data_IF_155038768073
#
_entry.id   IF_155038768073
#
_cell.length_a   1.000
_cell.length_b   1.000
_cell.length_c   1.000
_cell.angle_alpha   90.00
_cell.angle_beta   90.00
_cell.angle_gamma   90.00
#
_symmetry.space_group_name_H-M   'P 1'
#
loop_
_entity.id
_entity.type
_entity.pdbx_description
1 polymer ?
#
# COMPACT_ATOMS: atom_id res chain seq x y z
N UNK A 1 41.74 -10.02 -18.59
CA UNK A 1 40.85 -10.70 -17.44
C UNK A 1 40.83 -9.63 -16.77
N UNK A 2 39.45 -8.71 -16.55
CA UNK A 2 39.31 -7.28 -15.86
C UNK A 2 38.80 -7.44 -14.52
N UNK A 3 39.44 -7.91 -13.59
CA UNK A 3 39.23 -7.60 -12.23
C UNK A 3 38.34 -6.25 -11.54
N UNK A 4 37.08 -6.87 -11.78
CA UNK A 4 36.30 -6.17 -11.21
C UNK A 4 36.90 -5.69 -9.77
N UNK A 5 37.43 -4.33 -9.33
CA UNK A 5 37.68 -4.05 -8.06
C UNK A 5 35.59 -3.83 -7.24
N UNK A 6 35.90 -4.97 -6.36
CA UNK A 6 34.37 -4.49 -5.86
C UNK A 6 34.93 -4.08 -4.90
N UNK A 7 34.80 -2.08 -5.10
CA UNK A 7 34.38 -1.10 -3.66
C UNK A 7 33.83 -1.82 -2.79
N UNK A 8 33.98 -2.01 -1.94
CA UNK A 8 33.43 -2.59 -0.26
C UNK A 8 32.67 -1.51 -0.03
N UNK A 9 31.82 -0.51 -0.81
CA UNK A 9 30.39 0.15 -0.16
C UNK A 9 29.60 -0.92 0.65
N UNK A 10 29.92 -0.37 1.79
CA UNK A 10 28.68 -1.05 2.56
C UNK A 10 27.31 -0.93 2.88
N UNK A 11 27.21 -2.07 2.53
CA UNK A 11 25.53 -2.40 2.27
C UNK A 11 24.74 -1.73 2.79
N UNK A 12 23.42 -0.58 2.45
CA UNK A 12 22.46 -0.11 3.01
C UNK A 12 22.06 -1.04 4.37
N UNK A 13 22.18 -1.05 5.53
CA UNK A 13 21.73 -1.53 6.74
C UNK A 13 19.83 -0.81 6.36
N UNK A 14 19.18 -2.38 5.82
CA UNK A 14 17.84 -1.90 5.96
C UNK A 14 17.32 -2.55 7.09
N UNK A 15 15.97 -1.97 7.68
CA UNK A 15 14.94 -2.46 8.63
C UNK A 15 13.96 -2.32 8.64
N UNK A 16 13.26 -3.49 8.80
CA UNK A 16 11.65 -3.66 8.49
C UNK A 16 10.95 -3.94 9.76
N UNK A 17 9.72 -2.42 10.27
CA UNK A 17 9.39 -2.74 11.49
C UNK A 17 7.76 -2.61 11.31
N UNK A 18 7.57 -4.14 11.88
CA UNK A 18 6.28 -4.33 11.69
C UNK A 18 5.31 -3.99 13.26
N UNK A 19 4.25 -3.35 13.04
CA UNK A 19 3.63 -2.43 13.99
C UNK A 19 2.30 -3.20 14.09
N UNK A 20 2.01 -3.59 15.23
CA UNK A 20 0.64 -4.56 15.62
C UNK A 20 0.89 -5.71 15.12
N UNK A 21 -0.98 -6.09 14.93
CA UNK A 21 -1.04 -7.29 14.62
C UNK A 21 -0.89 -7.73 12.96
N UNK A 22 -1.30 -6.98 12.12
CA UNK A 22 -1.33 -6.95 10.81
C UNK A 22 0.59 -7.12 10.49
N UNK A 23 1.17 -6.08 11.03
CA UNK A 23 2.64 -5.73 10.73
C UNK A 23 3.15 -6.69 10.96
N UNK A 24 3.10 -7.42 12.09
CA UNK A 24 3.67 -8.72 12.22
C UNK A 24 3.42 -9.96 11.85
N UNK A 25 2.50 -10.12 10.86
CA UNK A 25 1.92 -11.22 9.94
C UNK A 25 2.09 -11.22 8.84
N UNK A 26 2.39 -9.61 8.29
CA UNK A 26 3.46 -9.47 7.29
C UNK A 26 4.67 -9.54 7.56
N UNK A 27 5.42 -9.64 8.41
CA UNK A 27 6.82 -9.68 8.87
C UNK A 27 7.14 -10.92 8.39
N UNK A 28 6.22 -11.81 9.33
CA UNK A 28 6.22 -13.16 9.39
C UNK A 28 6.38 -14.17 7.97
N UNK A 29 5.42 -13.57 7.19
CA UNK A 29 4.97 -13.72 5.80
C UNK A 29 6.66 -13.20 5.04
N UNK A 30 6.86 -12.13 4.90
CA UNK A 30 8.41 -11.60 4.57
C UNK A 30 9.29 -12.79 4.86
N UNK A 31 9.35 -13.09 6.32
CA UNK A 31 10.42 -13.66 6.32
C UNK A 31 10.06 -15.38 5.93
N UNK A 32 8.95 -15.91 6.08
CA UNK A 32 8.93 -17.04 5.24
C UNK A 32 9.02 -17.17 4.23
N UNK A 33 8.65 -16.12 3.21
CA UNK A 33 9.14 -16.04 1.84
C UNK A 33 10.80 -15.81 1.10
N UNK A 34 11.67 -15.51 2.12
CA UNK A 34 12.82 -15.35 2.16
C UNK A 34 12.99 -14.27 1.85
N UNK A 35 12.83 -13.19 1.89
CA UNK A 35 13.20 -11.43 1.71
C UNK A 35 14.66 -11.67 2.31
N UNK A 36 15.69 -11.18 1.74
CA UNK A 36 16.90 -11.11 2.17
C UNK A 36 17.16 -9.44 2.43
N UNK A 37 18.83 -9.45 2.89
CA UNK A 37 19.48 -8.25 3.67
C UNK A 37 18.51 -7.05 4.07
N UNK A 38 17.43 -7.61 4.97
CA UNK A 38 16.50 -6.91 5.83
C UNK A 38 16.59 -7.52 7.10
N UNK A 39 17.03 -6.36 8.40
CA UNK A 39 16.69 -6.53 9.50
C UNK A 39 15.29 -6.83 9.92
N UNK A 40 14.31 -7.90 10.59
CA UNK A 40 13.13 -7.71 10.71
C UNK A 40 13.02 -7.57 12.32
N UNK A 41 12.07 -6.45 12.80
CA UNK A 41 11.77 -5.72 13.99
C UNK A 41 10.19 -5.70 14.32
N UNK A 42 9.52 -6.79 15.25
CA UNK A 42 8.42 -7.12 15.42
C UNK A 42 8.01 -6.20 16.64
N UNK A 43 7.06 -5.11 16.33
CA UNK A 43 6.36 -3.90 17.28
C UNK A 43 4.97 -4.72 17.92
N UNK A 44 4.71 -4.49 19.17
CA UNK A 44 3.37 -5.51 19.86
C UNK A 44 3.23 -4.73 21.23
N UNK A 45 1.87 -4.16 21.37
CA UNK A 45 1.31 -4.09 23.03
C UNK A 45 0.65 -5.71 23.12
N UNK A 46 0.58 -6.39 22.60
CA UNK A 46 -0.20 -7.84 22.40
C UNK A 46 1.16 -8.82 22.47
N UNK A 47 1.58 -8.92 23.96
CA UNK A 47 2.56 -10.21 24.28
C UNK A 47 2.44 -11.75 23.71
N UNK A 48 0.73 -11.61 23.63
CA UNK A 48 0.94 -13.28 23.10
C UNK A 48 1.45 -13.71 21.32
N UNK A 49 0.77 -12.31 20.84
CA UNK A 49 0.85 -11.85 18.89
C UNK A 49 2.56 -11.49 18.88
N UNK A 50 3.11 -10.87 19.83
CA UNK A 50 4.64 -10.87 19.34
C UNK A 50 5.51 -12.42 19.44
N UNK A 51 4.79 -13.10 21.03
CA UNK A 51 5.56 -14.81 21.43
C UNK A 51 5.76 -15.40 20.04
N UNK A 52 4.75 -15.14 19.00
CA UNK A 52 4.39 -15.93 17.49
C UNK A 52 5.26 -15.58 16.55
N UNK A 53 6.42 -14.18 16.50
CA UNK A 53 6.69 -13.65 15.72
C UNK A 53 8.34 -14.43 15.17
N UNK A 54 8.03 -14.55 14.25
CA UNK A 54 9.47 -15.24 13.61
C UNK A 54 10.37 -13.67 13.75
N UNK A 55 10.38 -12.73 13.71
CA UNK A 55 11.25 -11.79 13.25
C UNK A 55 12.38 -12.03 14.21
N UNK A 56 13.60 -11.47 14.29
CA UNK A 56 14.78 -11.50 14.78
C UNK A 56 14.84 -10.72 16.14
N UNK A 57 13.99 -9.10 15.81
CA UNK A 57 13.81 -8.25 17.19
C UNK A 57 12.42 -8.31 17.64
N UNK A 58 11.66 -8.39 18.50
CA UNK A 58 10.65 -8.32 19.46
C UNK A 58 10.62 -7.27 20.71
N UNK A 59 9.71 -6.12 20.54
CA UNK A 59 10.15 -5.04 21.16
C UNK A 59 8.19 -5.28 21.73
N UNK A 60 7.96 -5.35 22.90
CA UNK A 60 6.29 -5.36 23.68
C UNK A 60 6.77 -3.72 24.24
N UNK A 61 5.53 -3.15 23.18
CA UNK A 61 5.75 -1.46 23.93
C UNK A 61 4.58 -1.55 24.67
N UNK A 62 4.17 -0.58 25.24
CA UNK A 62 3.24 -0.28 26.60
C UNK A 62 3.09 -1.09 27.71
N UNK A 63 4.07 -2.14 27.99
CA UNK A 63 3.87 -3.21 29.00
C UNK A 63 3.23 -2.16 30.80
N UNK A 64 3.16 -1.46 30.77
CA UNK A 64 2.33 -0.68 31.80
C UNK A 64 1.26 -0.26 31.75
N UNK A 65 1.24 0.64 30.33
CA UNK A 65 -0.28 0.71 29.77
C UNK A 65 -1.02 -0.53 29.35
N UNK A 66 -0.99 -1.30 29.27
CA UNK A 66 -1.73 -2.61 28.41
C UNK A 66 -1.31 -4.00 29.44
N UNK A 67 -0.69 -3.98 30.34
CA UNK A 67 0.01 -5.33 30.27
C UNK A 67 -0.04 -6.65 29.71
N UNK A 68 -0.08 -6.15 28.47
CA UNK A 68 0.65 -6.93 27.68
C UNK A 68 -0.60 -7.72 26.87
N UNK A 69 -1.65 -6.89 26.79
CA UNK A 69 -3.41 -7.53 26.50
C UNK A 69 -3.75 -7.01 25.25
N UNK A 70 -2.78 -6.17 24.48
CA UNK A 70 -3.24 -5.52 23.46
C UNK A 70 -3.60 -3.73 23.66
N UNK A 71 -3.94 -2.87 22.22
CA UNK A 71 -4.58 -1.73 23.03
C UNK A 71 -6.04 -1.59 22.66
N UNK A 72 -6.86 -2.85 22.32
CA UNK A 72 -8.06 -2.83 22.58
C UNK A 72 -9.00 -2.03 21.53
N UNK A 73 -8.21 -1.97 20.13
CA UNK A 73 -8.76 -0.90 18.69
C UNK A 73 -8.31 0.69 19.18
N UNK A 74 -8.48 0.84 20.14
CA UNK A 74 -8.07 2.40 20.69
C UNK A 74 -7.00 2.61 20.33
N UNK A 75 -6.57 3.51 19.47
CA UNK A 75 -5.22 4.19 18.73
C UNK A 75 -4.53 5.15 19.69
N UNK A 76 -5.26 5.65 20.65
CA UNK A 76 -4.34 6.35 21.60
C UNK A 76 -3.47 5.73 22.59
N UNK A 77 -4.31 4.39 22.93
CA UNK A 77 -3.35 3.23 23.85
C UNK A 77 -2.15 2.73 23.32
N UNK A 78 -2.58 2.83 21.57
CA UNK A 78 -1.58 2.69 20.91
C UNK A 78 -0.56 3.54 20.84
N UNK A 79 -0.60 4.80 21.47
CA UNK A 79 0.56 6.12 20.83
C UNK A 79 0.94 6.04 22.11
N UNK A 80 0.19 6.25 22.90
CA UNK A 80 0.64 6.23 24.59
C UNK A 80 1.71 5.23 24.70
N UNK A 81 1.07 3.46 24.33
CA UNK A 81 2.62 2.62 24.54
C UNK A 81 3.54 2.75 23.35
N UNK A 82 3.33 3.51 22.65
CA UNK A 82 4.81 3.47 21.93
C UNK A 82 5.43 4.55 22.16
N UNK A 83 4.78 5.28 22.98
CA UNK A 83 5.86 6.89 23.93
C UNK A 83 6.62 6.30 25.08
N UNK A 84 5.83 5.22 25.96
CA UNK A 84 6.36 4.73 27.19
C UNK A 84 7.83 3.86 26.51
N UNK A 85 7.86 3.51 25.32
CA UNK A 85 8.64 2.88 24.87
C UNK A 85 9.83 2.97 24.06
N UNK A 86 9.27 4.62 23.96
CA UNK A 86 10.45 4.93 22.63
C UNK A 86 11.99 4.86 22.86
N UNK A 87 12.68 5.06 24.02
CA UNK A 87 13.75 4.83 23.97
C UNK A 87 14.17 3.59 23.57
N UNK A 88 13.48 2.02 24.07
CA UNK A 88 13.64 1.12 23.46
C UNK A 88 13.33 0.84 21.97
N UNK A 89 12.56 1.49 21.08
CA UNK A 89 12.24 1.87 19.75
C UNK A 89 13.12 2.42 19.41
N UNK A 90 13.78 3.47 19.69
CA UNK A 90 14.98 4.32 19.24
C UNK A 90 16.26 3.30 18.94
N UNK A 91 16.68 2.72 20.45
CA UNK A 91 18.20 1.76 20.34
C UNK A 91 17.58 0.34 19.35
N UNK A 92 16.48 -0.09 18.89
CA UNK A 92 15.96 -1.14 17.56
C UNK A 92 16.76 -0.57 16.61
N UNK A 93 16.28 0.83 16.38
CA UNK A 93 16.16 1.59 15.38
C UNK A 93 17.75 1.95 14.57
N UNK A 94 18.73 2.49 15.36
CA UNK A 94 19.86 2.22 15.66
C UNK A 94 20.31 1.82 14.14
N UNK A 95 21.62 2.99 13.52
CA UNK A 95 22.67 1.70 12.78
C UNK A 95 21.98 1.89 11.03
N UNK A 96 20.27 1.43 10.75
CA UNK A 96 20.09 1.81 10.12
C UNK A 96 20.24 3.07 9.14
N UNK A 97 20.11 2.92 7.61
CA UNK A 97 20.01 3.85 6.90
C UNK A 97 18.73 3.95 6.04
N UNK A 98 17.62 2.90 6.07
CA UNK A 98 16.23 2.37 5.68
C UNK A 98 15.35 2.21 6.68
N UNK A 99 14.34 2.58 7.22
CA UNK A 99 13.23 1.77 7.75
C UNK A 99 12.23 1.83 7.08
N UNK A 100 11.54 0.49 6.77
CA UNK A 100 10.17 0.45 6.35
C UNK A 100 9.78 0.09 7.48
N UNK A 101 8.54 1.02 8.32
CA UNK A 101 7.37 0.85 9.08
C UNK A 101 6.24 0.11 7.99
N UNK A 102 6.00 -0.80 8.86
CA UNK A 102 4.69 -1.77 8.38
C UNK A 102 3.39 -1.83 9.35
N UNK A 103 2.54 -1.86 9.14
CA UNK A 103 1.33 -2.00 9.68
C UNK A 103 -0.25 -2.02 9.10
N UNK A 104 -1.30 -2.37 9.36
CA UNK A 104 -2.80 -2.24 9.19
C UNK A 104 -3.39 -1.29 10.45
N UNK A 105 -3.82 -0.46 9.21
CA UNK A 105 -4.64 0.80 10.17
C UNK A 105 -5.67 0.52 10.35
N UNK A 106 -6.77 0.88 11.62
CA UNK A 106 -7.62 0.96 11.78
C UNK A 106 -7.73 0.65 12.96
N UNK A 107 -6.93 -0.55 13.74
CA UNK A 107 -6.32 -0.83 14.81
C UNK A 107 -6.11 -0.15 15.95
N UNK A 108 -6.28 -0.43 17.27
CA UNK A 108 -5.03 0.18 18.26
C UNK A 108 -3.94 0.56 17.62
N UNK A 109 -2.95 -0.81 17.80
CA UNK A 109 -1.74 -0.53 18.15
C UNK A 109 -1.05 -0.28 16.65
N UNK A 110 -1.45 -0.89 15.68
CA UNK A 110 -0.62 -0.29 14.45
C UNK A 110 -1.04 1.14 14.37
N UNK A 111 -2.90 1.62 14.11
CA UNK A 111 -2.95 3.25 13.69
C UNK A 111 -1.63 3.74 14.99
N UNK A 112 -2.07 3.54 16.12
CA UNK A 112 -0.98 4.81 17.20
C UNK A 112 0.25 4.74 17.34
N UNK A 113 0.75 3.55 16.90
CA UNK A 113 2.15 3.52 17.61
C UNK A 113 3.06 3.56 16.05
N UNK A 114 2.91 3.03 15.33
CA UNK A 114 3.47 3.09 13.64
C UNK A 114 3.82 4.71 13.27
N UNK A 115 2.96 6.15 13.98
CA UNK A 115 3.73 6.89 13.52
C UNK A 115 4.49 7.94 14.89
N UNK A 116 4.41 6.87 15.75
CA UNK A 116 6.00 7.40 16.80
C UNK A 116 6.85 6.41 16.31
N UNK A 117 6.89 5.22 16.20
CA UNK A 117 7.92 4.75 14.86
C UNK A 117 8.56 5.04 14.09
N UNK A 118 7.82 6.11 13.18
CA UNK A 118 8.24 6.46 12.36
C UNK A 118 9.06 7.69 12.54
N UNK A 119 8.51 8.66 13.48
CA UNK A 119 9.15 9.80 14.28
C UNK A 119 10.26 9.58 14.67
N UNK A 120 10.17 8.61 15.73
CA UNK A 120 11.76 7.69 16.14
C UNK A 120 12.73 7.54 15.52
N UNK A 121 12.09 7.23 13.98
CA UNK A 121 13.32 6.58 13.02
C UNK A 121 13.89 7.94 12.08
N UNK A 122 12.98 8.70 12.09
CA UNK A 122 13.22 10.49 11.75
C UNK A 122 14.12 11.12 12.22
N UNK A 123 14.01 11.24 13.42
CA UNK A 123 14.77 12.00 14.24
C UNK A 123 16.36 11.01 14.72
N UNK A 124 16.60 9.94 14.26
CA UNK A 124 18.11 9.78 13.91
C UNK A 124 18.31 9.82 12.44
N UNK A 125 17.75 10.63 11.93
CA UNK A 125 17.74 10.84 10.31
C UNK A 125 17.90 9.73 9.35
N UNK A 126 17.45 8.69 9.53
CA UNK A 126 17.09 7.18 8.44
C UNK A 126 15.94 8.11 7.99
N UNK A 127 16.01 7.18 6.81
CA UNK A 127 15.19 7.48 5.35
C UNK A 127 14.24 6.56 5.58
N UNK A 128 12.80 7.36 5.82
CA UNK A 128 11.59 6.11 6.62
C UNK A 128 10.90 6.38 5.99
N UNK A 129 9.94 4.77 5.34
CA UNK A 129 9.06 4.63 4.54
C UNK A 129 8.05 4.20 5.08
N UNK A 130 6.57 4.27 5.02
CA UNK A 130 5.38 3.51 5.17
C UNK A 130 4.89 3.23 4.83
N UNK A 131 4.65 2.13 4.96
CA UNK A 131 3.98 0.77 3.62
C UNK A 131 2.58 0.26 4.88
N UNK A 132 1.19 0.79 4.79
CA UNK A 132 0.03 0.58 5.23
C UNK A 132 -0.98 -0.71 4.27
N UNK A 133 -2.03 -0.92 4.92
CA UNK A 133 -2.99 -0.81 4.44
C UNK A 133 -4.09 -0.43 5.40
N UNK A 134 -5.38 -0.20 4.49
CA UNK A 134 -6.45 0.78 4.78
C UNK A 134 -7.67 -0.69 5.07
N UNK A 135 -7.75 -0.85 5.72
CA UNK A 135 -9.27 -1.80 6.84
C UNK A 135 -10.25 -2.27 4.92
N UNK A 136 -10.51 -3.11 5.65
CA UNK A 136 -11.92 -3.30 3.79
C UNK A 136 -13.14 -2.93 4.67
N UNK A 137 -13.90 -2.76 3.68
CA UNK A 137 -15.61 -1.91 3.89
C UNK A 137 -16.17 -2.66 5.71
N UNK A 138 -15.92 -4.14 4.91
CA UNK A 138 -16.78 -4.97 5.84
C UNK A 138 -16.44 -4.99 7.17
N UNK A 139 -14.98 -4.48 7.64
CA UNK A 139 -14.72 -4.57 8.82
C UNK A 139 -15.26 -3.34 9.57
N UNK A 140 -16.00 -2.45 8.73
CA UNK A 140 -16.66 -1.31 10.04
C UNK A 140 -16.41 0.04 9.37
N UNK A 141 -17.56 1.15 9.56
CA UNK A 141 -16.80 2.32 9.97
C UNK A 141 -16.16 2.94 10.51
N UNK A 142 -15.95 2.81 12.13
CA UNK A 142 -15.04 3.09 12.88
C UNK A 142 -13.72 2.79 12.64
N UNK A 143 -13.59 1.66 12.01
CA UNK A 143 -12.40 1.39 11.66
C UNK A 143 -11.59 1.95 10.53
N UNK A 144 -12.44 2.17 9.71
CA UNK A 144 -12.06 3.02 8.39
C UNK A 144 -11.68 4.30 8.91
N UNK A 145 -12.57 5.14 9.70
CA UNK A 145 -11.89 6.32 10.30
C UNK A 145 -11.30 7.03 10.75
N UNK A 146 -10.57 5.36 12.14
CA UNK A 146 -9.33 4.98 12.61
C UNK A 146 -8.35 5.34 11.73
N UNK A 147 -8.36 4.71 10.06
CA UNK A 147 -7.56 4.41 9.76
C UNK A 147 -7.05 5.58 8.88
N UNK A 148 -7.99 6.31 8.54
CA UNK A 148 -7.69 7.89 7.77
C UNK A 148 -7.00 8.92 9.06
N UNK A 149 -7.67 8.86 9.81
CA UNK A 149 -6.44 9.65 10.73
C UNK A 149 -5.20 9.05 11.36
N UNK A 150 -4.86 7.90 11.23
CA UNK A 150 -3.70 7.47 11.44
C UNK A 150 -2.64 7.35 10.13
N UNK A 151 -3.18 7.68 9.46
CA UNK A 151 -2.42 8.01 8.05
C UNK A 151 -1.79 9.04 7.87
N UNK A 152 -3.02 10.02 8.06
CA UNK A 152 -2.79 11.41 8.27
C UNK A 152 -1.79 11.89 9.11
N UNK A 153 -1.90 11.09 10.39
CA UNK A 153 -0.55 11.51 11.57
C UNK A 153 0.68 10.70 11.36
N UNK A 154 1.33 9.29 10.37
CA UNK A 154 1.40 9.07 9.99
C UNK A 154 2.46 9.79 8.69
N UNK A 155 1.78 10.06 7.94
CA UNK A 155 2.28 10.64 6.51
C UNK A 155 3.23 12.31 7.33
N UNK A 156 2.65 12.58 8.32
CA UNK A 156 3.67 13.81 8.48
C UNK A 156 5.04 13.68 9.25
N UNK A 157 5.44 11.95 9.45
CA UNK A 157 6.12 10.89 10.19
C UNK A 157 7.01 10.44 9.62
N UNK A 158 7.23 10.05 8.23
CA UNK A 158 7.42 9.30 6.91
C UNK A 158 7.89 10.60 6.17
N UNK A 159 8.56 9.76 5.18
CA UNK A 159 9.37 10.88 4.38
C UNK A 159 8.71 10.23 3.09
N UNK A 160 8.00 9.38 2.97
CA UNK A 160 7.42 8.40 1.91
C UNK A 160 6.27 7.22 2.46
N UNK A 161 4.98 7.80 2.06
CA UNK A 161 4.24 6.74 2.60
C UNK A 161 3.19 5.98 1.63
N UNK A 162 3.88 4.76 1.45
CA UNK A 162 2.56 3.83 0.37
C UNK A 162 1.24 3.42 1.15
N UNK A 163 0.46 3.80 0.77
CA UNK A 163 -0.74 3.36 1.24
C UNK A 163 -2.02 2.01 0.04
N UNK A 164 -1.90 1.00 0.71
CA UNK A 164 -2.60 -0.36 -0.15
C UNK A 164 -4.10 -0.50 0.48
N UNK A 165 -4.96 0.30 -0.50
CA UNK A 165 -6.60 -0.05 -0.06
C UNK A 165 -6.80 -1.58 -0.13
N UNK A 166 -7.17 -1.93 1.08
CA UNK A 166 -7.79 -3.52 1.12
C UNK A 166 -8.83 -3.88 0.24
N UNK A 167 -9.93 -2.54 0.58
CA UNK A 167 -11.13 -2.79 -0.75
C UNK A 167 -10.96 -3.01 -2.10
N UNK A 168 -9.56 -2.64 -2.53
CA UNK A 168 -9.26 -2.77 -3.71
C UNK A 168 -8.97 -4.25 -3.99
N UNK A 169 -8.15 -4.97 -2.93
CA UNK A 169 -8.19 -6.52 -3.42
C UNK A 169 -9.31 -6.86 -3.90
N UNK A 170 -10.80 -6.63 -3.20
CA UNK A 170 -12.08 -7.61 -3.76
C UNK A 170 -12.68 -7.20 -4.95
N UNK A 171 -11.63 -6.51 -5.84
CA UNK A 171 -11.76 -6.46 -7.21
C UNK A 171 -10.80 -7.45 -8.09
N UNK A 172 -10.11 -7.97 -7.39
CA UNK A 172 -8.90 -8.89 -8.07
C UNK A 172 -9.71 -10.35 -7.92
N UNK A 173 -10.09 -10.54 -6.85
CA UNK A 173 -9.94 -11.79 -5.79
C UNK A 173 -11.70 -12.76 -6.39
N UNK A 174 -11.84 -13.90 -6.65
CA UNK A 174 -13.24 -14.87 -7.27
C UNK A 174 -14.36 -14.79 -5.98
N UNK A 175 -15.45 -15.02 -6.33
CA UNK A 175 -16.89 -14.87 -5.27
C UNK A 175 -16.19 -16.17 -4.42
N UNK A 176 -15.79 -17.07 -4.37
CA UNK A 176 -15.27 -18.13 -3.48
C UNK A 176 -14.22 -17.72 -2.54
N UNK A 177 -13.70 -16.61 -2.32
CA UNK A 177 -12.70 -16.09 -1.21
C UNK A 177 -12.74 -15.94 -0.18
N UNK A 178 -11.92 -16.59 0.88
CA UNK A 178 -12.21 -17.05 2.04
C UNK A 178 -11.98 -15.73 2.82
N UNK A 179 -12.20 -15.05 4.22
CA UNK A 179 -11.90 -14.12 4.98
C UNK A 179 -10.95 -13.84 5.22
N UNK A 180 -10.38 -15.57 5.16
CA UNK A 180 -8.57 -15.74 5.50
C UNK A 180 -7.73 -15.56 4.80
N UNK A 181 -8.25 -15.71 3.30
CA UNK A 181 -7.50 -15.85 2.22
C UNK A 181 -7.56 -13.67 1.65
N UNK A 182 -8.94 -13.31 1.87
CA UNK A 182 -8.81 -12.10 1.66
C UNK A 182 -7.36 -11.56 2.50
N UNK A 183 -7.40 -11.21 3.57
CA UNK A 183 -6.37 -11.24 4.80
C UNK A 183 -5.03 -11.56 4.48
N UNK A 184 -4.71 -12.55 4.10
CA UNK A 184 -3.92 -13.42 3.52
C UNK A 184 -3.28 -12.49 2.14
N UNK A 185 -3.87 -12.05 1.37
CA UNK A 185 -3.80 -11.49 0.52
C UNK A 185 -3.54 -10.11 0.67
N UNK A 186 -4.00 -9.06 1.81
CA UNK A 186 -3.43 -7.96 2.21
C UNK A 186 -1.70 -8.17 2.76
N UNK A 187 -1.50 -9.02 3.40
CA UNK A 187 -0.25 -9.26 3.77
C UNK A 187 0.27 -9.81 2.73
N UNK A 188 0.44 -10.23 1.54
CA UNK A 188 1.26 -10.39 0.64
C UNK A 188 1.65 -9.14 -0.07
N UNK A 189 0.07 -8.26 -0.34
CA UNK A 189 0.65 -6.77 -1.16
C UNK A 189 1.39 -6.15 -0.27
N UNK A 190 1.44 -5.79 1.51
CA UNK A 190 2.82 -5.34 1.80
C UNK A 190 3.51 -6.00 1.88
N UNK A 191 4.33 -7.20 1.77
CA UNK A 191 5.32 -7.90 1.66
C UNK A 191 5.45 -7.47 -0.29
N UNK A 192 4.84 -7.24 -1.27
CA UNK A 192 5.48 -7.16 -2.22
C UNK A 192 6.02 -5.90 -2.51
N UNK A 193 5.20 -4.65 -1.82
CA UNK A 193 5.71 -3.38 -1.44
C UNK A 193 6.72 -2.94 -0.91
N UNK A 194 7.16 -3.40 0.04
CA UNK A 194 8.40 -3.45 0.92
C UNK A 194 9.45 -4.26 -0.09
N UNK A 195 9.74 -5.62 -0.74
CA UNK A 195 9.84 -6.25 -1.38
C UNK A 195 10.63 -4.98 -2.54
N UNK A 196 9.34 -4.49 -3.53
CA UNK A 196 9.72 -3.89 -4.71
C UNK A 196 10.71 -2.54 -4.49
N UNK A 197 11.23 -2.54 -3.13
CA UNK A 197 11.88 -1.16 -2.73
C UNK A 197 13.41 -2.05 -2.50
N UNK A 198 12.94 -2.78 -1.56
CA UNK A 198 14.30 -3.68 -1.12
C UNK A 198 15.27 -3.99 -1.63
N UNK A 199 14.66 -4.93 -2.87
CA UNK A 199 15.25 -5.57 -4.22
C UNK A 199 16.16 -4.75 -4.33
N UNK A 200 15.80 -3.51 -5.16
CA UNK A 200 16.65 -3.16 -5.73
C UNK A 200 17.96 -2.31 -4.89
N UNK A 201 18.04 -2.42 -3.62
CA UNK A 201 19.46 -2.09 -2.52
C UNK A 201 20.07 -3.26 -1.87
N UNK A 202 18.78 -4.22 -1.49
CA UNK A 202 19.95 -4.74 -0.86
C UNK A 202 20.03 -6.31 -1.69
N UNK A 203 20.15 -6.66 -2.78
CA UNK A 203 19.74 -8.17 -3.43
C UNK A 203 20.66 -7.20 -4.93
N UNK A 204 22.05 -8.04 -5.30
CA UNK A 204 23.15 -8.02 -6.54
C UNK A 204 21.78 -8.29 -7.38
N UNK A 205 21.42 -7.68 -8.36
CA UNK A 205 20.79 -7.70 -9.50
C UNK A 205 21.39 -7.34 -10.63
N UNK A 206 20.86 -6.89 -12.10
CA UNK A 206 21.76 -7.05 -13.11
C UNK A 206 21.70 -5.70 -13.44
N UNK A 207 20.52 -4.76 -13.20
CA UNK A 207 20.59 -3.18 -13.20
C UNK A 207 20.11 -2.80 -11.38
N UNK A 208 21.93 -2.93 -10.55
CA UNK A 208 21.45 -2.05 -9.54
C UNK A 208 21.58 -1.05 -9.48
N UNK A 209 20.69 -0.03 -8.53
CA UNK A 209 20.23 0.86 -8.07
C UNK A 209 21.32 0.94 -7.32
N UNK A 210 21.63 2.80 -6.76
CA UNK A 210 22.79 3.43 -5.46
C UNK A 210 21.36 3.64 -4.33
N UNK A 211 21.37 3.32 -3.15
CA UNK A 211 20.82 3.89 -1.95
C UNK A 211 20.57 5.38 -2.52
N UNK A 212 20.88 6.34 -2.91
CA UNK A 212 21.42 7.80 -3.52
C UNK A 212 19.88 7.98 -4.48
N UNK A 213 19.82 7.28 -4.96
CA UNK A 213 19.08 7.36 -6.63
C UNK A 213 17.64 7.28 -5.69
N UNK A 214 17.18 5.86 -5.00
CA UNK A 214 15.93 5.58 -4.38
C UNK A 214 15.91 6.28 -3.19
N UNK A 215 16.65 7.44 -2.72
CA UNK A 215 16.71 8.07 -1.18
C UNK A 215 16.34 9.66 -2.24
N UNK A 216 17.05 10.17 -3.53
CA UNK A 216 16.09 11.28 -4.08
C UNK A 216 14.71 10.90 -4.36
N UNK A 217 14.09 10.00 -4.76
CA UNK A 217 12.61 9.84 -5.46
C UNK A 217 11.98 9.60 -3.74
N UNK A 218 12.31 9.06 -2.82
CA UNK A 218 11.17 8.78 -1.71
C UNK A 218 11.54 9.82 -0.57
N UNK A 219 12.70 11.05 -0.83
CA UNK A 219 13.15 11.35 0.50
C UNK A 219 11.58 12.54 0.65
N UNK A 220 11.04 13.12 1.40
CA UNK A 220 9.81 13.95 1.69
C UNK A 220 9.33 14.02 0.59
N UNK A 221 8.26 13.24 -0.13
CA UNK A 221 7.78 13.34 -1.30
C UNK A 221 5.88 12.90 -0.66
N UNK A 222 5.65 12.40 0.39
CA UNK A 222 4.60 12.40 1.00
C UNK A 222 3.73 10.83 0.36
N UNK A 223 2.75 11.43 -0.09
CA UNK A 223 2.01 9.82 -0.49
C UNK A 223 2.60 9.44 -1.75
N UNK A 224 2.48 8.39 -1.60
CA UNK A 224 2.88 7.42 -2.83
C UNK A 224 2.00 5.93 -2.81
N UNK A 225 1.91 5.88 -4.18
CA UNK A 225 1.51 4.95 -4.57
C UNK A 225 2.06 3.72 -5.54
N UNK A 226 1.79 2.31 -4.83
CA UNK A 226 2.41 1.22 -6.30
C UNK A 226 1.09 0.52 -6.89
N UNK A 227 1.80 0.16 -8.14
CA UNK A 227 0.90 -0.51 -9.54
C UNK A 227 2.15 -1.87 -9.32
N UNK A 228 1.41 -3.27 -9.52
CA UNK A 228 2.22 -4.17 -9.52
C UNK A 228 1.57 -4.52 -10.75
N UNK A 229 2.40 -5.46 -11.94
CA UNK A 229 1.60 -6.26 -12.88
C UNK A 229 2.60 -7.37 -13.16
N UNK A 230 1.91 -8.68 -13.82
CA UNK A 230 2.34 -9.84 -13.79
C UNK A 230 1.83 -10.27 -15.79
N UNK A 231 3.44 -10.88 -16.28
CA UNK A 231 2.90 -11.42 -17.74
C UNK A 231 3.84 -12.25 -17.80
N UNK A 232 3.41 -13.17 -18.64
CA UNK A 232 4.05 -14.69 -18.93
C UNK A 232 4.21 -14.89 -20.63
N UNK A 233 4.82 -15.67 -21.19
CA UNK A 233 4.92 -15.84 -22.59
C UNK A 233 5.23 -14.61 -24.12
N UNK A 234 5.72 -14.86 -24.59
CA UNK A 234 5.84 -13.42 -25.62
C UNK A 234 5.70 -11.90 -25.69
N UNK A 235 4.35 -11.63 -25.06
CA UNK A 235 4.02 -10.01 -24.32
C UNK A 235 4.31 -10.24 -23.07
N UNK A 236 4.97 -10.83 -22.53
CA UNK A 236 5.31 -10.83 -20.83
C UNK A 236 5.55 -9.37 -20.25
N UNK A 237 6.50 -8.46 -21.05
CA UNK A 237 6.63 -7.53 -20.34
C UNK A 237 5.73 -6.46 -20.50
N UNK A 238 5.03 -6.09 -22.03
CA UNK A 238 3.87 -5.24 -22.05
C UNK A 238 2.88 -5.68 -21.36
N UNK A 239 2.58 -6.57 -21.22
CA UNK A 239 0.90 -7.12 -20.43
C UNK A 239 1.51 -6.82 -18.98
N UNK A 240 2.86 -6.97 -18.40
CA UNK A 240 3.02 -7.09 -17.04
C UNK A 240 3.42 -5.42 -16.80
N UNK A 241 3.61 -4.49 -17.86
CA UNK A 241 3.78 -2.94 -18.00
C UNK A 241 2.13 -2.33 -18.07
N UNK A 242 1.66 -2.87 -18.67
CA UNK A 242 -0.08 -2.43 -18.65
C UNK A 242 -0.64 -2.80 -17.19
N UNK A 243 -1.08 -3.73 -16.87
CA UNK A 243 -1.03 -4.06 -15.61
C UNK A 243 -0.79 -3.39 -14.46
N UNK A 244 0.69 -2.83 -14.65
CA UNK A 244 1.74 -2.32 -13.35
C UNK A 244 0.74 -0.78 -13.50
N UNK A 245 0.65 -0.20 -14.65
CA UNK A 245 0.17 1.14 -15.05
C UNK A 245 -1.47 1.18 -14.52
N UNK A 246 -2.22 0.09 -14.91
CA UNK A 246 -3.70 0.17 -14.56
C UNK A 246 -3.86 -0.33 -13.17
N UNK A 247 -3.01 -1.15 -12.52
CA UNK A 247 -3.54 -1.52 -11.22
C UNK A 247 -4.40 -0.84 -10.16
N UNK A 248 -5.05 -1.75 -9.85
CA UNK A 248 -6.36 -1.75 -8.79
C UNK A 248 -5.40 -1.00 -7.81
N UNK A 249 -4.42 -1.28 -7.51
CA UNK A 249 -3.94 -0.57 -5.94
C UNK A 249 -3.12 0.91 -6.40
N UNK A 250 -2.89 1.08 -7.45
CA UNK A 250 -3.06 2.67 -8.20
C UNK A 250 -3.92 3.57 -7.04
N UNK A 251 -4.40 3.83 -6.15
CA UNK A 251 -5.62 4.75 -5.63
C UNK A 251 -5.79 5.95 -6.85
N UNK A 252 -4.61 6.62 -7.03
CA UNK A 252 -4.68 7.67 -8.50
C UNK A 252 -3.65 7.03 -9.65
N UNK A 253 -3.98 7.83 -10.61
CA UNK A 253 -3.36 7.12 -11.71
C UNK A 253 -2.04 7.69 -11.82
N UNK A 254 -0.94 7.01 -12.39
CA UNK A 254 0.20 7.98 -12.54
C UNK A 254 1.05 8.67 -13.05
N UNK A 255 -0.10 9.39 -13.82
CA UNK A 255 -0.11 10.65 -14.47
C UNK A 255 -0.24 11.64 -13.04
N UNK A 256 1.04 12.45 -13.32
CA UNK A 256 1.21 13.69 -12.85
C UNK A 256 2.26 13.12 -11.75
N UNK A 257 2.76 12.24 -11.70
CA UNK A 257 3.81 11.57 -10.02
C UNK A 257 4.99 12.00 -10.41
N UNK A 258 5.85 12.66 -9.64
CA UNK A 258 7.00 13.68 -10.24
C UNK A 258 8.89 13.08 -9.93
N UNK A 259 8.25 11.55 -9.32
CA UNK A 259 9.20 10.40 -8.91
C UNK A 259 8.21 8.74 -9.04
N UNK A 260 9.14 8.22 -10.04
CA UNK A 260 8.64 7.02 -10.74
C UNK A 260 10.11 5.80 -10.01
N UNK A 261 9.36 5.12 -9.25
CA UNK A 261 10.54 3.63 -9.71
C UNK A 261 9.87 2.50 -10.41
N UNK A 262 10.79 2.38 -10.82
CA UNK A 262 10.22 0.46 -11.86
C UNK A 262 11.06 -0.24 -11.47
N UNK A 263 10.61 -1.08 -10.85
CA UNK A 263 11.52 -2.73 -10.46
C UNK A 263 11.11 -3.75 -11.49
N UNK A 264 11.89 -4.44 -12.21
CA UNK A 264 11.59 -5.93 -13.24
C UNK A 264 12.38 -7.01 -12.67
N UNK A 265 11.61 -7.86 -12.33
CA UNK A 265 11.79 -9.00 -11.80
C UNK A 265 11.42 -10.08 -12.96
N UNK A 266 12.57 -10.97 -13.59
CA UNK A 266 12.12 -11.93 -14.35
C UNK A 266 12.99 -13.21 -14.28
N UNK A 267 13.13 -14.00 -14.67
CA UNK A 267 13.82 -15.19 -14.92
C UNK A 267 15.15 -14.56 -16.07
N UNK A 268 16.45 -16.03 -15.90
CA UNK A 268 17.70 -15.96 -16.46
C UNK A 268 17.19 -14.80 -18.14
N UNK A 269 16.19 -15.52 -18.70
CA UNK A 269 15.72 -14.86 -20.15
C UNK A 269 15.41 -13.87 -20.47
N UNK A 270 15.41 -12.51 -19.16
CA UNK A 270 15.04 -11.43 -19.18
C UNK A 270 16.04 -10.55 -20.26
N UNK A 271 15.35 -10.07 -21.92
CA UNK A 271 16.07 -9.67 -22.16
C UNK A 271 16.22 -8.09 -22.28
N UNK A 272 17.06 -7.17 -22.57
CA UNK A 272 17.28 -5.93 -22.63
C UNK A 272 16.31 -5.34 -23.46
N UNK A 273 15.79 -5.72 -24.60
CA UNK A 273 14.86 -5.17 -25.30
C UNK A 273 13.30 -5.00 -24.67
N UNK A 274 13.19 -6.11 -24.18
CA UNK A 274 11.92 -6.13 -23.32
C UNK A 274 11.64 -5.25 -22.32
N UNK A 275 12.91 -5.51 -21.78
CA UNK A 275 13.36 -4.34 -20.39
C UNK A 275 13.00 -3.18 -20.87
N UNK A 276 13.47 -2.28 -22.04
CA UNK A 276 13.39 -1.25 -22.81
C UNK A 276 11.51 -0.69 -22.67
N UNK A 277 11.38 -1.57 -23.56
CA UNK A 277 10.13 -1.34 -24.18
C UNK A 277 8.65 -1.22 -22.97
N UNK A 278 9.22 -1.60 -21.67
CA UNK A 278 8.17 -2.13 -20.33
C UNK A 278 8.76 -0.63 -19.93
N UNK A 279 10.13 0.11 -19.72
CA UNK A 279 10.42 1.12 -19.03
C UNK A 279 9.81 1.92 -19.75
N UNK A 280 9.72 2.13 -20.86
CA UNK A 280 9.13 3.10 -21.94
C UNK A 280 7.91 3.44 -22.19
N UNK A 281 6.91 2.19 -21.94
CA UNK A 281 5.70 2.33 -21.53
C UNK A 281 4.90 3.04 -20.54
N UNK A 282 5.81 2.75 -19.37
CA UNK A 282 5.73 3.30 -18.17
C UNK A 282 6.19 4.88 -17.72
N UNK A 283 7.40 5.43 -18.83
CA UNK A 283 7.76 6.31 -18.39
C UNK A 283 6.68 7.29 -19.56
N UNK A 284 6.46 6.60 -20.36
CA UNK A 284 5.14 7.79 -21.18
C UNK A 284 3.80 7.90 -20.71
N UNK A 285 3.53 7.06 -19.31
CA UNK A 285 2.28 7.56 -18.55
C UNK A 285 2.18 8.40 -18.00
N UNK A 286 3.97 8.58 -17.24
CA UNK A 286 4.49 9.36 -15.67
C UNK A 286 4.60 11.24 -16.35
N UNK A 287 4.57 11.75 -15.40
CA UNK A 287 4.72 13.34 -16.30
C UNK A 287 5.98 13.12 -17.02
N UNK A 288 6.16 14.70 -17.78
CA UNK A 288 7.69 14.58 -18.53
C UNK A 288 8.56 15.06 -17.91
N UNK A 289 8.38 15.65 -16.42
CA UNK A 289 9.79 16.26 -15.87
C UNK A 289 9.86 15.09 -14.55
N UNK A 290 9.09 14.07 -14.57
CA UNK A 290 9.34 13.17 -13.34
C UNK A 290 10.64 12.02 -13.23
N UNK A 291 11.23 12.31 -12.13
CA UNK A 291 12.39 11.38 -11.74
C UNK A 291 12.19 9.81 -11.69
N UNK A 292 12.62 9.35 -12.60
CA UNK A 292 12.57 7.72 -13.11
C UNK A 292 13.81 7.27 -13.07
N UNK A 293 13.43 5.95 -12.17
CA UNK A 293 14.54 5.33 -11.61
C UNK A 293 14.45 3.71 -12.02
N UNK A 294 15.47 3.23 -12.43
CA UNK A 294 15.20 1.93 -12.78
C UNK A 294 15.64 0.83 -12.45
N UNK A 295 15.37 -0.07 -11.93
CA UNK A 295 15.86 -1.42 -11.86
C UNK A 295 15.51 -2.52 -12.34
N UNK A 296 16.57 -3.38 -12.71
CA UNK A 296 16.13 -5.36 -12.88
C UNK A 296 17.04 -6.09 -12.00
N UNK A 297 16.27 -6.80 -11.67
CA UNK A 297 16.54 -8.00 -10.78
C UNK A 297 16.37 -9.61 -11.75
N UNK A 298 16.91 -10.62 -11.57
CA UNK A 298 16.78 -12.17 -12.20
C UNK A 298 15.89 -12.80 -10.72
N UNK A 299 15.02 -13.63 -10.84
CA UNK A 299 14.43 -14.59 -9.79
C UNK A 299 14.00 -15.75 -10.89
N UNK A 300 15.10 -16.77 -10.29
CA UNK A 300 14.98 -17.85 -10.83
C UNK A 300 13.73 -18.70 -10.41
N UNK A 301 12.95 -18.84 -9.41
CA UNK A 301 11.84 -18.61 -8.95
C UNK A 301 10.40 -18.52 -10.18
N UNK A 302 10.66 -17.31 -10.67
CA UNK A 302 9.57 -17.35 -12.00
C UNK A 302 9.60 -17.76 -12.96
N UNK A 303 10.59 -18.40 -13.31
CA UNK A 303 10.48 -19.41 -14.90
C UNK A 303 10.44 -18.19 -16.22
N UNK A 304 9.37 -18.26 -16.97
CA UNK A 304 8.96 -17.43 -17.67
C UNK A 304 8.13 -16.44 -17.42
N UNK A 305 7.62 -16.44 -16.09
CA UNK A 305 7.30 -14.92 -15.47
C UNK A 305 8.03 -13.86 -15.13
N UNK A 306 7.26 -12.50 -15.83
CA UNK A 306 7.99 -11.32 -15.15
C UNK A 306 6.91 -10.50 -14.51
N UNK A 307 7.42 -9.66 -13.74
CA UNK A 307 6.87 -8.87 -12.47
C UNK A 307 7.51 -7.46 -12.72
N UNK A 308 6.66 -6.75 -12.92
CA UNK A 308 6.65 -5.26 -12.68
C UNK A 308 6.19 -4.53 -11.42
N UNK A 309 6.61 -4.18 -10.70
CA UNK A 309 6.37 -3.20 -9.96
C UNK A 309 6.59 -1.62 -10.06
N UNK A 310 6.12 -0.72 -9.71
CA UNK A 310 6.06 0.39 -10.02
C UNK A 310 5.66 1.38 -8.63
N UNK A 311 6.38 2.07 -8.66
CA UNK A 311 5.77 3.14 -7.53
C UNK A 311 6.12 5.11 -8.05
N UNK A 312 5.06 5.40 -7.35
CA UNK A 312 5.12 6.53 -8.19
C UNK A 312 4.78 7.38 -6.93
N UNK A 313 5.68 8.78 -6.78
CA UNK A 313 5.56 9.42 -5.63
C UNK A 313 5.13 11.16 -6.41
N UNK A 314 5.07 11.81 -5.49
CA UNK A 314 5.31 13.40 -5.63
C UNK A 314 3.74 13.95 -6.44
N UNK A 315 2.73 13.41 -5.84
CA UNK A 315 1.76 13.90 -6.41
C UNK A 315 1.30 14.98 -5.92
N UNK A 316 1.26 15.64 -5.05
CA UNK A 316 1.20 16.90 -4.40
C UNK A 316 1.13 17.96 -4.59
N UNK A 317 2.57 18.03 -5.96
CA UNK A 317 2.61 19.36 -6.54
C UNK A 317 1.46 19.74 -7.52
N UNK A 318 0.64 18.89 -8.01
CA UNK A 318 -0.36 19.33 -8.74
C UNK A 318 -1.58 20.28 -8.52
N UNK A 319 -2.06 20.08 -7.05
CA UNK A 319 -2.51 20.30 -6.29
C UNK A 319 -2.45 22.28 -6.18
N UNK A 320 -1.42 22.28 -5.63
CA UNK A 320 -0.74 24.10 -5.32
C UNK A 320 -1.38 25.10 -6.22
N UNK A 321 -0.70 24.86 -7.70
CA UNK A 321 -0.54 25.11 -9.03
C UNK A 321 -2.10 25.42 -9.32
N UNK A 322 -3.45 24.74 -8.82
CA UNK A 322 -4.58 25.00 -9.33
C UNK A 322 -5.87 25.92 -7.90
N UNK A 323 -4.91 26.52 -7.11
CA UNK A 323 -5.61 27.50 -6.37
C UNK A 323 -4.92 28.92 -6.60
N UNK A 324 -4.36 29.20 -7.04
CA UNK A 324 -3.41 30.73 -7.49
C UNK A 324 -4.64 30.94 -8.95
N UNK A 325 -5.26 30.47 -9.42
CA UNK A 325 -5.89 30.98 -10.30
C UNK A 325 -7.41 31.60 -10.55
N UNK A 326 -7.92 31.82 -9.13
CA UNK A 326 -8.95 32.51 -8.77
C UNK A 326 -9.14 34.12 -9.72
N UNK A 327 -9.50 34.33 -10.41
CA UNK A 327 -9.59 35.44 -11.32
C UNK A 327 -9.90 36.51 -10.05
N UNK A 328 -9.64 38.12 -10.62
CA UNK A 328 -10.20 38.97 -9.73
C UNK A 328 -11.54 39.50 -9.33
N UNK A 329 -11.74 39.54 -8.39
CA UNK A 329 -13.43 39.48 -7.83
C UNK A 329 -13.35 41.16 -8.41
N UNK A 330 -14.45 41.47 -9.43
CA UNK A 330 -15.03 42.83 -9.48
C UNK A 330 -15.75 43.43 -8.19
N UNK A 331 -15.85 45.16 -8.25
CA UNK A 331 -16.16 45.46 -7.42
C UNK A 331 -17.58 45.63 -7.75
N UNK A 332 -18.34 45.65 -6.82
CA UNK A 332 -19.65 45.70 -6.32
C UNK A 332 -19.92 47.21 -6.34
N UNK A 333 -21.24 47.82 -7.01
CA UNK A 333 -21.64 49.17 -6.75
C UNK A 333 -23.02 48.84 -6.10
N UNK A 334 -23.21 50.30 -5.66
CA UNK A 334 -24.64 49.98 -4.70
C UNK A 334 -25.67 50.39 -5.12
N UNK A 335 -27.02 49.75 -5.22
CA UNK A 335 -28.50 49.97 -5.25
C UNK A 335 -29.07 50.27 -4.68
N UNK A 336 -29.59 51.16 -5.46
CA UNK A 336 -30.79 52.01 -4.01
C UNK A 336 -32.02 51.34 -3.95
N UNK A 337 -32.70 51.93 -2.79
CA UNK A 337 -33.76 51.20 -2.39
C UNK A 337 -35.35 51.42 -3.23
N UNK A 338 -36.40 50.74 -2.66
CA UNK A 338 -38.03 51.06 -3.50
C UNK A 338 -38.34 49.83 -4.00
N UNK A 339 -40.07 49.26 -3.94
CA UNK A 339 -41.02 49.96 -3.10
C UNK A 339 -42.28 48.53 -2.95
N UNK A 340 -42.84 48.66 -2.48
CA UNK A 340 -43.67 47.46 -1.68
C UNK A 340 -45.20 48.06 -2.62
N UNK A 341 -45.33 46.66 -2.74
CA UNK A 341 -47.19 46.31 -3.07
C UNK A 341 -47.86 44.69 -3.46
N UNK A 342 -49.04 44.17 -3.11
CA UNK A 342 -49.35 43.81 -2.44
C UNK A 342 -49.73 42.07 -2.66
N UNK A 343 -49.75 41.74 -1.56
CA UNK A 343 -50.40 40.10 -1.73
C UNK A 343 -51.67 39.51 -2.27
N UNK A 344 -51.90 38.81 -3.11
CA UNK A 344 -53.07 38.28 -3.62
C UNK A 344 -52.82 36.79 -3.45
N UNK A 345 -54.51 36.05 -3.50
CA UNK A 345 -54.50 35.44 -2.28
C UNK A 345 -54.23 33.40 -2.96
N UNK A 346 -53.61 32.43 -2.31
CA UNK A 346 -53.65 31.05 -2.67
C UNK A 346 -54.75 30.10 -3.31
N UNK A 347 -54.20 30.10 -3.87
CA UNK A 347 -55.29 28.42 -4.36
C UNK A 347 -54.33 27.30 -3.23
N UNK A 348 -55.58 26.41 -3.44
CA UNK A 348 -55.12 25.28 -2.82
C UNK A 348 -54.28 24.21 -3.60
N UNK A 349 -53.19 23.76 -2.65
CA UNK A 349 -52.11 22.67 -2.95
C UNK A 349 -53.08 21.32 -3.20
N UNK A 350 -53.30 20.40 -4.51
CA UNK A 350 -53.56 19.51 -4.48
C UNK A 350 -52.22 17.98 -3.97
N UNK A 351 -52.10 17.60 -2.99
CA UNK A 351 -51.32 16.14 -2.69
C UNK A 351 -50.86 15.43 -4.54
N UNK A 352 -49.56 14.99 -4.23
CA UNK A 352 -49.03 13.87 -5.48
C UNK A 352 -50.13 12.91 -5.20
N UNK A 353 -50.82 11.72 -6.02
CA UNK A 353 -51.34 10.73 -6.08
C UNK A 353 -49.91 9.72 -6.04
N UNK A 354 -49.60 9.03 -4.97
CA UNK A 354 -49.07 7.29 -5.19
C UNK A 354 -48.92 6.72 -6.49
N UNK A 355 -47.99 7.00 -6.93
CA UNK A 355 -47.40 6.34 -8.30
C UNK A 355 -46.93 4.53 -8.14
N UNK A 356 -48.01 3.70 -7.94
CA UNK A 356 -47.44 2.00 -8.12
C UNK A 356 -45.73 2.06 -8.70
N UNK A 357 -45.05 1.87 -8.76
CA UNK A 357 -43.93 1.39 -9.07
C UNK A 357 -43.70 0.07 -10.10
N UNK A 358 -43.86 -0.35 -11.30
CA UNK A 358 -43.94 -1.59 -11.35
C UNK A 358 -42.65 -2.60 -11.25
N UNK A 359 -42.68 -3.61 -10.97
CA UNK A 359 -41.76 -4.70 -10.60
C UNK A 359 -40.35 -4.56 -11.76
N UNK A 360 -39.26 -4.55 -10.46
CA UNK A 360 -37.80 -4.07 -10.94
C UNK A 360 -37.63 -5.43 -12.11
N UNK A 361 -36.68 -4.81 -12.91
CA UNK A 361 -36.24 -6.17 -14.07
C UNK A 361 -35.61 -7.02 -13.82
N UNK A 362 -34.72 -7.48 -12.77
CA UNK A 362 -34.11 -7.93 -12.04
C UNK A 362 -34.72 -9.54 -11.58
N UNK A 363 -36.27 -9.10 -12.06
CA UNK A 363 -36.90 -10.58 -11.39
C UNK A 363 -37.39 -11.26 -12.97
N UNK A 364 -37.11 -11.37 -14.37
CA UNK A 364 -36.84 -11.90 -15.18
C UNK A 364 -35.65 -12.95 -15.35
N UNK A 365 -36.05 -14.08 -14.57
CA UNK A 365 -35.26 -15.41 -14.86
C UNK A 365 -36.13 -15.82 -16.67
N UNK A 366 -35.13 -16.26 -17.42
CA UNK A 366 -34.35 -17.16 -18.56
C UNK A 366 -33.40 -17.55 -18.90
N UNK A 367 -33.27 -18.72 -19.08
CA UNK A 367 -32.55 -19.53 -20.10
C UNK A 367 -32.56 -19.23 -21.25
N UNK A 368 -31.11 -18.98 -22.08
CA UNK A 368 -30.73 -19.62 -23.30
C UNK A 368 -30.04 -18.94 -23.96
N UNK A 369 -28.90 -20.49 -24.70
CA UNK A 369 -27.55 -20.18 -25.12
C UNK A 369 -27.90 -20.10 -26.38
N UNK A 370 -26.70 -19.07 -26.71
CA UNK A 370 -25.83 -19.17 -27.90
C UNK A 370 -24.52 -18.66 -28.49
N UNK A 371 -23.17 -18.97 -28.26
CA UNK A 371 -22.33 -18.39 -29.34
C UNK A 371 -22.11 -17.31 -29.81
N UNK A 372 -20.76 -16.71 -29.23
CA UNK A 372 -20.13 -15.35 -29.88
C UNK A 372 -18.69 -15.54 -29.93
N UNK A 373 -17.68 -16.07 -31.07
CA UNK A 373 -16.38 -15.68 -30.53
C UNK A 373 -15.54 -14.11 -30.58
N UNK A 374 -14.91 -14.49 -29.74
CA UNK A 374 -13.92 -13.14 -29.32
C UNK A 374 -12.98 -12.97 -28.80
N UNK A 375 -11.87 -13.56 -28.84
CA UNK A 375 -10.51 -13.23 -28.58
C UNK A 375 -9.89 -12.00 -27.49
N UNK A 376 -10.33 -11.66 -26.67
CA UNK A 376 -10.11 -10.95 -25.72
C UNK A 376 -9.04 -12.22 -24.55
N UNK A 377 -6.99 -11.81 -24.67
CA UNK A 377 -6.48 -12.91 -24.07
C UNK A 377 -7.38 -12.66 -22.15
N UNK A 378 -7.77 -13.51 -21.51
CA UNK A 378 -8.59 -13.51 -20.65
C UNK A 378 -6.99 -13.66 -19.50
N UNK A 379 -7.34 -12.32 -18.75
CA UNK A 379 -6.89 -12.71 -17.74
C UNK A 379 -7.06 -14.04 -16.81
N UNK A 380 -5.97 -15.17 -16.48
CA UNK A 380 -6.23 -16.47 -15.65
C UNK A 380 -6.51 -15.88 -14.28
N UNK A 381 -7.66 -15.68 -13.95
CA UNK A 381 -7.62 -15.84 -12.30
C UNK A 381 -7.25 -17.10 -11.69
N UNK A 382 -7.74 -17.88 -12.15
CA UNK A 382 -6.90 -19.04 -11.52
C UNK A 382 -6.00 -19.75 -10.90
N UNK A 383 -4.55 -19.25 -12.29
CA UNK A 383 -3.60 -19.17 -12.15
C UNK A 383 -3.07 -18.27 -11.40
N UNK A 384 -3.14 -17.25 -11.11
CA UNK A 384 -3.05 -16.31 -10.41
C UNK A 384 -3.45 -16.53 -9.01
N UNK A 385 -4.66 -17.46 -8.41
CA UNK A 385 -4.58 -17.89 -7.11
C UNK A 385 -4.43 -19.18 -6.69
N UNK A 386 -4.02 -20.14 -7.77
CA UNK A 386 -3.01 -20.99 -6.98
C UNK A 386 -1.55 -21.25 -6.82
N UNK A 387 -1.08 -20.06 -6.77
CA UNK A 387 0.68 -19.32 -6.74
C UNK A 387 0.14 -18.61 -5.81
N UNK A 388 -0.88 -18.50 -4.64
CA UNK A 388 -1.43 -17.93 -3.88
C UNK A 388 -1.44 -19.04 -2.86
N UNK A 389 -1.75 -19.62 -2.87
CA UNK A 389 -2.45 -21.19 -1.59
C UNK A 389 -1.53 -22.34 -0.87
N UNK A 390 0.30 -22.14 -1.47
CA UNK A 390 0.71 -23.65 -0.72
C UNK A 390 1.01 -22.90 0.49
N UNK A 391 0.18 -22.97 1.38
CA UNK A 391 0.97 -23.64 3.30
C UNK A 391 -0.15 -22.77 4.62
N UNK A 392 -0.50 -24.22 4.79
CA UNK A 392 -1.86 -23.71 6.35
C UNK A 392 -0.52 -23.81 7.55
N UNK A 393 -0.32 -22.36 8.26
CA UNK A 393 0.38 -22.36 9.08
C UNK A 393 -0.44 -21.25 10.26
N UNK A 394 -0.56 -21.85 11.39
CA UNK A 394 -1.59 -20.80 12.14
C UNK A 394 -1.51 -19.65 12.51
N UNK A 395 -0.52 -19.18 12.48
CA UNK A 395 0.03 -17.37 12.21
C UNK A 395 -0.41 -16.57 11.53
N UNK A 396 -1.09 -17.15 10.21
CA UNK A 396 -1.81 -16.41 9.05
C UNK A 396 -3.62 -16.05 9.58
N UNK A 397 -3.98 -16.36 10.47
CA UNK A 397 -4.80 -15.64 10.99
C UNK A 397 -5.19 -14.52 11.79
N UNK A 398 -5.64 -13.50 11.32
CA UNK A 398 -5.38 -11.89 12.07
C UNK A 398 -5.71 -12.38 13.66
N UNK A 399 -4.99 -11.09 14.60
CA UNK A 399 -4.89 -11.73 15.83
C UNK A 399 -6.41 -11.41 16.21
N UNK A 400 -7.28 -10.75 15.56
CA UNK A 400 -8.72 -10.55 15.81
C UNK A 400 -10.21 -11.87 15.37
N UNK A 401 -9.53 -12.79 14.91
CA UNK A 401 -10.46 -14.17 14.18
C UNK A 401 -9.95 -15.11 14.91
N UNK A 402 -8.81 -15.29 15.77
CA UNK A 402 -8.11 -16.46 16.70
C UNK A 402 -9.00 -16.69 17.67
N UNK A 403 -9.48 -17.70 17.99
CA UNK A 403 -10.39 -18.45 19.31
C UNK A 403 -9.34 -18.38 20.16
N UNK A 404 -10.25 -17.72 21.78
CA UNK A 404 -9.33 -17.46 23.27
C UNK A 404 -8.60 -18.49 23.34
N UNK A 405 -7.41 -18.59 23.87
CA UNK A 405 -7.01 -20.08 24.32
C UNK A 405 -8.10 -20.64 25.32
N UNK A 406 -8.48 -22.14 25.38
CA UNK A 406 -8.97 -22.53 26.42
C UNK A 406 -8.42 -22.22 27.38
N UNK A 407 -8.54 -21.89 28.78
CA UNK A 407 -8.21 -21.78 29.96
C UNK A 407 -8.28 -23.08 30.38
#
# INVERSE_FOLDING_TARGET
>A
MLEFDVDSGTLAQIKVVGVGGAGNNAINRMILHGLRGVEFIAVNTDSQALALSKANQRVQIGAKVTKGLGAGANPEVGAKAAEESREEIMQNLKGADLVFVTAGMGGGTGTGAAPVVAEAARELGILTIGVVTKPFSFEGRQRMKNAETGIEKLKQKVDSLVTIPNERLLSVVGKGTTLVDAFRMADDVLRQGIQGISDLIAVPSLINLDFADVKSVMEDKGMAHMGIGYGSGENAMTEAAKQAISSPLLETSINGATGVIINVTGGKELGLIDVNEGAQMITQAADEEANIIFGAGVDETLGDEIRITVIATGFERGERVKKDKEAPRAEEAPRQASVDVPEAPQEPREEPRRVEMADPWWMMDRSENSTGSGSTASFDRDAFAKQLFDGEDETDIPTFLRRPPKR
#
